data_IF_569224057167
#
_entry.id   IF_569224057167
#
_cell.length_a   1.000
_cell.length_b   1.000
_cell.length_c   1.000
_cell.angle_alpha   90.00
_cell.angle_beta   90.00
_cell.angle_gamma   90.00
#
_symmetry.space_group_name_H-M   'P 1'
#
loop_
_entity.id
_entity.type
_entity.pdbx_description
1 polymer ?
#
# COMPACT_ATOMS: atom_id res chain seq x y z
N UNK A 1 -24.72 80.83 4.55
CA UNK A 1 -25.40 78.88 5.09
C UNK A 1 -25.55 78.37 3.97
N UNK A 2 -26.24 78.56 3.34
CA UNK A 2 -26.23 77.81 1.70
C UNK A 2 -25.47 77.38 1.10
N UNK A 3 -24.54 78.32 1.01
CA UNK A 3 -23.44 77.72 -0.03
C UNK A 3 -22.20 76.66 0.53
N UNK A 4 -21.95 76.49 1.97
CA UNK A 4 -21.26 75.81 2.70
C UNK A 4 -22.09 74.28 2.87
N UNK A 5 -23.51 74.38 2.80
CA UNK A 5 -24.18 73.09 2.72
C UNK A 5 -23.89 72.19 1.35
N UNK A 6 -23.70 73.12 0.47
CA UNK A 6 -23.69 72.35 -0.84
C UNK A 6 -21.96 72.08 -1.46
N UNK A 7 -20.69 72.80 -0.83
CA UNK A 7 -20.00 72.04 -0.74
C UNK A 7 -19.67 70.76 0.49
N UNK A 8 -20.20 70.29 0.98
CA UNK A 8 -20.08 69.25 2.02
C UNK A 8 -20.85 68.27 1.37
N UNK A 9 -22.07 68.71 0.84
CA UNK A 9 -22.83 67.49 -0.51
C UNK A 9 -22.19 67.29 -1.36
N UNK A 10 -21.39 67.69 -2.14
CA UNK A 10 -20.30 67.36 -2.77
C UNK A 10 -19.33 66.82 -2.53
N UNK A 11 -18.88 67.23 -1.24
CA UNK A 11 -17.32 66.56 -0.90
C UNK A 11 -17.79 64.76 0.20
N UNK A 12 -19.17 64.75 -0.03
CA UNK A 12 -19.77 63.55 0.93
C UNK A 12 -20.15 62.43 -0.67
N UNK A 13 -20.53 63.01 -1.36
CA UNK A 13 -20.53 62.25 -2.74
C UNK A 13 -19.58 62.17 -3.37
N UNK A 14 -18.57 62.93 -3.52
CA UNK A 14 -17.09 62.23 -4.01
C UNK A 14 -16.13 61.02 -3.14
N UNK A 15 -17.08 61.14 -1.74
CA UNK A 15 -16.50 59.94 -0.93
C UNK A 15 -17.23 58.85 -1.04
N UNK A 16 -18.12 58.73 -1.79
CA UNK A 16 -19.32 57.43 -1.87
C UNK A 16 -18.84 56.79 -3.08
N UNK A 17 -17.67 57.75 -4.17
CA UNK A 17 -17.56 57.22 -5.26
C UNK A 17 -16.34 56.94 -5.49
N UNK A 18 -15.58 56.42 -3.79
CA UNK A 18 -14.41 55.84 -4.26
C UNK A 18 -14.23 54.73 -4.00
N UNK A 19 -15.38 53.79 -3.89
CA UNK A 19 -15.65 52.31 -3.23
C UNK A 19 -16.15 51.63 -4.15
N UNK A 20 -15.72 51.55 -5.93
CA UNK A 20 -16.07 50.54 -7.01
C UNK A 20 -15.24 49.55 -6.49
N UNK A 21 -16.10 48.17 -6.50
CA UNK A 21 -15.60 46.92 -6.56
C UNK A 21 -15.03 46.53 -8.17
N UNK A 22 -13.30 46.52 -7.85
CA UNK A 22 -13.29 46.15 -8.95
C UNK A 22 -13.39 45.05 -9.51
N UNK A 23 -14.69 44.51 -10.62
CA UNK A 23 -14.54 43.92 -11.25
C UNK A 23 -13.37 42.27 -12.08
N UNK A 24 -13.04 41.45 -11.28
CA UNK A 24 -11.67 40.83 -12.68
C UNK A 24 -12.70 40.18 -13.28
N UNK A 25 -12.69 39.82 -14.55
CA UNK A 25 -12.85 38.97 -15.44
C UNK A 25 -12.07 38.13 -15.35
N UNK A 26 -11.95 36.68 -15.54
CA UNK A 26 -10.95 36.10 -16.24
C UNK A 26 -11.05 36.04 -18.05
N UNK A 27 -9.78 36.29 -18.62
CA UNK A 27 -9.77 36.91 -19.93
C UNK A 27 -9.17 35.71 -20.68
N UNK A 28 -8.44 35.06 -20.21
CA UNK A 28 -8.05 33.77 -20.85
C UNK A 28 -6.97 32.58 -19.69
N UNK A 29 -7.08 31.22 -19.79
CA UNK A 29 -5.88 30.74 -19.10
C UNK A 29 -5.19 29.97 -19.88
N UNK A 30 -4.23 29.96 -20.05
CA UNK A 30 -3.07 29.84 -20.75
C UNK A 30 -2.28 28.19 -19.96
N UNK A 31 -1.98 27.36 -20.43
CA UNK A 31 -1.49 25.94 -19.57
C UNK A 31 -0.37 25.39 -20.40
N UNK A 32 1.36 25.63 -19.85
CA UNK A 32 2.07 25.12 -20.41
C UNK A 32 2.79 23.81 -19.67
N UNK A 33 2.76 22.88 -20.13
CA UNK A 33 3.54 21.79 -19.54
C UNK A 33 4.56 21.71 -19.89
N UNK A 34 5.30 21.67 -18.81
CA UNK A 34 6.77 21.21 -18.84
C UNK A 34 6.89 19.94 -17.97
N UNK A 35 7.53 19.02 -19.09
CA UNK A 35 8.13 17.82 -18.82
C UNK A 35 9.44 17.43 -18.11
N UNK A 36 9.46 17.00 -17.08
CA UNK A 36 10.99 16.93 -16.03
C UNK A 36 10.96 15.36 -16.99
N UNK A 37 12.25 15.64 -17.42
CA UNK A 37 13.19 14.03 -17.97
C UNK A 37 14.55 14.81 -18.26
N UNK A 38 15.03 13.49 -18.95
CA UNK A 38 16.66 13.47 -18.97
C UNK A 38 16.97 14.69 -20.16
N UNK A 39 16.28 15.67 -20.70
CA UNK A 39 17.14 17.08 -20.91
C UNK A 39 17.67 17.69 -19.94
N UNK A 40 17.32 17.78 -18.55
CA UNK A 40 17.73 18.08 -17.76
C UNK A 40 18.97 17.66 -17.20
N UNK A 41 19.06 16.21 -17.14
CA UNK A 41 20.12 15.85 -16.75
C UNK A 41 21.78 16.30 -17.27
N UNK A 42 21.00 16.91 -18.58
CA UNK A 42 22.44 17.02 -19.07
C UNK A 42 23.47 18.48 -18.78
N UNK A 43 23.19 18.93 -17.78
CA UNK A 43 23.30 20.65 -17.42
C UNK A 43 22.54 20.95 -16.05
N UNK A 44 23.36 19.61 -15.32
CA UNK A 44 22.39 20.50 -13.88
C UNK A 44 22.79 21.14 -13.00
N UNK A 45 22.28 21.77 -12.31
CA UNK A 45 23.04 23.53 -11.50
C UNK A 45 23.41 22.77 -10.39
N UNK A 46 25.30 23.27 -10.16
CA UNK A 46 26.20 22.71 -9.65
C UNK A 46 26.09 23.66 -8.47
N UNK A 47 25.60 23.97 -8.03
CA UNK A 47 24.43 24.91 -6.70
C UNK A 47 23.74 24.10 -5.81
N UNK A 48 23.03 23.37 -6.28
CA UNK A 48 22.09 22.45 -6.61
C UNK A 48 22.35 20.99 -5.91
N UNK A 49 23.32 20.51 -6.70
CA UNK A 49 24.31 19.06 -6.58
C UNK A 49 25.18 19.29 -5.22
N UNK A 50 26.17 20.39 -5.00
CA UNK A 50 27.17 20.87 -4.20
C UNK A 50 26.14 20.46 -2.76
N UNK A 51 24.88 21.35 -2.68
CA UNK A 51 24.03 21.68 -1.61
C UNK A 51 23.55 20.23 -1.28
N UNK A 52 22.79 19.67 -2.26
CA UNK A 52 22.43 18.37 -2.06
C UNK A 52 23.20 17.16 -1.50
N UNK A 53 24.79 17.19 -1.87
CA UNK A 53 25.77 15.97 -1.66
C UNK A 53 25.60 15.93 -0.23
N UNK A 54 25.24 16.22 0.62
CA UNK A 54 25.82 15.88 1.71
C UNK A 54 24.56 15.30 2.04
N UNK A 55 23.50 15.34 1.95
CA UNK A 55 22.13 14.89 2.38
C UNK A 55 21.78 13.26 1.39
N UNK A 56 22.27 13.41 -0.02
CA UNK A 56 22.27 12.27 -0.80
C UNK A 56 23.39 10.88 -0.44
N UNK A 57 24.39 11.36 0.36
CA UNK A 57 25.36 10.21 0.59
C UNK A 57 24.56 10.04 1.97
N UNK A 58 24.42 10.66 3.02
CA UNK A 58 23.86 9.69 4.09
C UNK A 58 21.94 8.58 3.39
N UNK A 59 21.66 9.59 2.63
CA UNK A 59 20.09 8.54 1.72
C UNK A 59 20.77 7.59 1.16
N UNK A 60 21.94 7.56 0.54
CA UNK A 60 22.07 6.12 -0.38
C UNK A 60 23.18 5.09 0.63
N UNK A 61 23.76 5.66 1.43
CA UNK A 61 24.63 5.08 2.64
C UNK A 61 23.06 3.93 3.37
N UNK A 62 22.03 4.28 3.17
CA UNK A 62 20.82 3.26 4.11
C UNK A 62 19.95 2.73 2.96
N UNK A 63 20.17 3.74 1.77
CA UNK A 63 18.76 2.87 0.59
C UNK A 63 19.53 2.23 -0.33
N UNK A 64 21.13 2.12 -0.42
CA UNK A 64 21.06 1.45 -1.60
C UNK A 64 22.04 -0.03 -0.95
N UNK A 65 22.36 -0.61 0.64
CA UNK A 65 22.08 -1.87 0.41
C UNK A 65 21.39 -2.92 0.41
N UNK A 66 22.33 -4.24 -0.79
CA UNK A 66 21.49 -5.11 -1.13
C UNK A 66 20.93 -5.90 -0.08
N UNK A 67 19.74 -6.43 0.16
CA UNK A 67 19.48 -7.44 1.24
C UNK A 67 18.70 -8.98 0.07
N UNK A 68 18.90 -9.35 -1.12
CA UNK A 68 18.67 -10.21 -2.02
C UNK A 68 18.16 -10.40 -3.41
N UNK A 69 17.67 -10.55 -4.14
CA UNK A 69 17.61 -10.92 -5.88
C UNK A 69 16.11 -11.04 -5.91
N UNK A 70 15.38 -10.69 -7.27
CA UNK A 70 14.49 -11.28 -7.44
C UNK A 70 14.36 -11.92 -9.27
N UNK A 71 14.04 -12.90 -9.43
CA UNK A 71 14.09 -13.66 -10.70
C UNK A 71 13.67 -13.23 -12.22
N UNK A 72 12.53 -12.14 -11.68
CA UNK A 72 11.88 -11.77 -12.57
C UNK A 72 11.19 -10.07 -12.13
N UNK A 73 10.62 -9.14 -13.11
CA UNK A 73 9.81 -8.65 -12.48
C UNK A 73 8.54 -8.89 -12.03
N UNK A 74 8.06 -8.47 -10.84
CA UNK A 74 6.59 -8.76 -10.11
C UNK A 74 5.79 -7.39 -9.72
N UNK A 75 4.90 -7.52 -10.14
CA UNK A 75 3.39 -6.47 -10.05
C UNK A 75 2.75 -6.94 -9.62
N UNK A 76 2.07 -5.63 -8.68
CA UNK A 76 0.66 -6.05 -7.55
C UNK A 76 -0.65 -5.76 -8.98
N UNK A 77 -0.96 -7.02 -8.84
CA UNK A 77 -2.24 -7.08 -10.23
C UNK A 77 -3.47 -7.56 -9.09
N UNK A 78 -4.61 -7.30 -9.35
CA UNK A 78 -5.90 -8.32 -8.81
C UNK A 78 -6.61 -8.74 -10.23
N UNK A 79 -6.76 -10.23 -10.17
CA UNK A 79 -6.97 -10.91 -8.78
C UNK A 79 -5.75 -11.21 -8.27
N UNK A 80 -4.93 -11.66 -8.48
CA UNK A 80 -3.84 -12.20 -7.99
C UNK A 80 -2.38 -11.87 -8.87
N UNK A 81 -1.17 -11.82 -8.50
CA UNK A 81 0.09 -11.83 -8.80
C UNK A 81 1.07 -12.60 -8.29
N UNK A 82 2.41 -12.55 -8.57
CA UNK A 82 3.54 -13.03 -8.07
C UNK A 82 3.85 -11.82 -6.60
N UNK A 83 3.46 -11.04 -7.15
CA UNK A 83 3.95 -9.88 -5.89
C UNK A 83 2.87 -9.90 -4.71
N UNK A 84 1.73 -10.30 -4.85
CA UNK A 84 0.18 -10.23 -3.88
C UNK A 84 0.73 -11.67 -3.57
N UNK A 85 1.27 -12.66 -4.27
CA UNK A 85 1.60 -14.11 -3.07
C UNK A 85 2.92 -13.93 -2.22
N UNK A 86 3.80 -13.06 -3.20
CA UNK A 86 5.08 -13.16 -2.27
C UNK A 86 4.85 -12.13 -0.93
N UNK A 87 4.31 -11.19 -0.89
CA UNK A 87 4.27 -10.84 0.35
C UNK A 87 3.63 -11.48 1.76
N UNK A 88 1.99 -12.35 1.42
CA UNK A 88 1.49 -12.98 2.22
C UNK A 88 2.04 -14.14 2.65
N UNK A 89 3.43 -14.88 2.10
CA UNK A 89 4.01 -16.05 2.06
C UNK A 89 4.90 -15.18 2.99
N UNK A 90 5.47 -13.89 2.94
CA UNK A 90 6.54 -13.38 3.70
C UNK A 90 6.16 -13.69 5.43
N UNK A 91 4.62 -13.04 5.10
CA UNK A 91 3.88 -13.02 7.13
C UNK A 91 3.92 -15.01 7.49
N UNK A 92 3.83 -15.36 6.23
CA UNK A 92 4.14 -16.95 7.21
C UNK A 92 5.17 -17.39 7.42
N UNK A 93 6.42 -16.83 6.30
CA UNK A 93 7.87 -17.17 7.00
C UNK A 93 7.81 -16.62 8.27
N UNK A 94 7.62 -15.40 8.66
CA UNK A 94 8.13 -14.56 9.39
C UNK A 94 7.13 -15.25 10.88
N UNK A 95 6.21 -15.72 10.91
CA UNK A 95 5.15 -16.13 11.83
C UNK A 95 6.53 -17.26 13.18
N UNK A 96 7.01 -17.90 12.18
CA UNK A 96 7.84 -18.65 13.22
C UNK A 96 8.98 -17.96 14.50
N UNK A 97 9.10 -16.91 13.95
CA UNK A 97 10.07 -15.94 14.79
C UNK A 97 9.27 -15.54 16.21
N UNK A 98 8.18 -15.50 16.30
CA UNK A 98 6.94 -15.58 17.00
C UNK A 98 6.07 -16.25 17.95
N UNK A 99 6.54 -17.72 17.45
CA UNK A 99 6.15 -18.81 18.27
C UNK A 99 4.65 -18.91 17.46
N UNK A 100 3.86 -18.51 16.19
CA UNK A 100 3.25 -18.75 15.55
C UNK A 100 2.71 -19.86 14.48
N UNK A 101 1.90 -20.57 14.58
CA UNK A 101 1.59 -21.02 13.23
C UNK A 101 0.47 -21.19 12.70
N UNK A 102 0.19 -19.77 11.56
CA UNK A 102 -0.72 -19.62 11.13
C UNK A 102 -1.04 -20.53 10.10
N UNK A 103 -2.22 -20.45 9.91
CA UNK A 103 -2.84 -21.71 8.70
C UNK A 103 -2.41 -20.92 7.44
N UNK A 104 -3.06 -19.40 7.50
CA UNK A 104 -2.96 -18.46 6.11
C UNK A 104 -2.64 -17.24 6.56
N UNK A 105 -2.12 -16.33 5.57
CA UNK A 105 -2.02 -15.02 5.72
C UNK A 105 -2.66 -14.19 4.57
N UNK A 106 -3.04 -12.94 5.17
CA UNK A 106 -3.93 -12.02 4.01
C UNK A 106 -2.72 -10.52 4.61
N UNK A 107 -2.95 -10.02 3.09
CA UNK A 107 -2.20 -8.85 2.53
C UNK A 107 -2.59 -8.14 1.45
N UNK A 108 -3.42 -6.41 2.31
CA UNK A 108 -4.12 -5.57 1.33
C UNK A 108 -2.87 -5.15 -0.02
N UNK A 109 -4.10 -5.59 -1.04
CA UNK A 109 -3.31 -4.79 -2.37
C UNK A 109 -3.21 -3.32 -2.20
N UNK A 110 -3.95 -3.18 -1.85
CA UNK A 110 -3.83 -0.88 -0.93
C UNK A 110 -2.50 -0.88 -0.80
N UNK A 111 -1.76 -1.90 -0.29
CA UNK A 111 -0.54 -1.78 0.94
C UNK A 111 0.73 -1.45 0.01
N UNK A 112 0.61 -2.49 -0.82
CA UNK A 112 1.93 -2.69 -2.00
C UNK A 112 1.79 -1.44 -3.20
N UNK A 113 2.82 -0.66 -2.88
CA UNK A 113 2.99 0.65 -3.27
C UNK A 113 3.71 0.83 -4.49
N UNK A 114 4.30 -0.48 -5.48
CA UNK A 114 5.43 -0.46 -6.18
C UNK A 114 6.00 -1.83 -6.34
N UNK A 115 6.67 -2.14 -7.70
CA UNK A 115 7.11 -3.26 -8.31
C UNK A 115 8.42 -3.16 -8.01
N UNK A 116 8.68 -5.10 -8.22
CA UNK A 116 10.10 -5.13 -8.01
C UNK A 116 10.69 -5.91 -9.13
N UNK A 117 11.36 -5.14 -9.93
CA UNK A 117 12.08 -4.84 -10.59
C UNK A 117 13.45 -6.59 -10.93
N UNK A 118 13.25 -7.17 -11.81
CA UNK A 118 14.27 -8.24 -11.83
C UNK A 118 15.86 -7.40 -11.43
N UNK A 119 16.21 -8.13 -10.66
CA UNK A 119 17.88 -7.89 -10.16
C UNK A 119 18.42 -7.90 -8.63
N UNK A 120 18.81 -7.03 -8.16
CA UNK A 120 19.11 -6.83 -6.60
C UNK A 120 17.98 -5.89 -6.19
N UNK A 121 17.56 -6.10 -5.11
CA UNK A 121 16.69 -5.88 -3.96
C UNK A 121 17.68 -5.08 -3.02
N UNK A 122 17.50 -3.43 -2.54
CA UNK A 122 17.91 -2.91 -1.83
C UNK A 122 16.72 -2.37 -0.49
N UNK A 123 16.95 -1.72 0.22
CA UNK A 123 16.39 -1.16 1.48
C UNK A 123 15.05 0.02 0.60
N UNK A 124 15.60 0.44 -0.57
CA UNK A 124 14.44 1.78 -0.99
C UNK A 124 13.89 1.09 -1.98
N UNK A 125 14.13 -0.15 -2.63
CA UNK A 125 12.90 -1.21 -3.40
C UNK A 125 12.17 -1.70 -2.21
N UNK A 126 12.80 -2.14 -1.10
CA UNK A 126 11.58 -2.76 0.00
C UNK A 126 10.86 -1.82 0.47
N UNK A 127 11.14 -0.67 0.75
CA UNK A 127 10.42 0.96 1.08
C UNK A 127 9.63 1.46 0.40
N UNK A 128 9.99 1.23 -1.33
CA UNK A 128 9.03 1.62 -2.26
C UNK A 128 7.66 0.97 -2.21
N UNK A 129 8.04 -0.49 -2.49
CA UNK A 129 6.48 -1.47 -2.08
C UNK A 129 6.10 -1.43 -0.71
N UNK A 130 6.32 -1.36 0.58
CA UNK A 130 6.15 -1.47 1.62
C UNK A 130 6.43 -0.29 2.82
N UNK A 131 5.60 0.99 2.40
CA UNK A 131 5.99 2.38 2.87
C UNK A 131 5.52 2.47 3.95
N UNK A 132 4.52 1.93 4.55
CA UNK A 132 3.51 1.93 5.91
C UNK A 132 4.40 0.95 6.85
N UNK A 133 4.32 1.76 8.00
CA UNK A 133 4.73 1.06 9.41
C UNK A 133 4.00 0.01 10.18
N UNK A 134 3.02 -0.54 9.13
CA UNK A 134 2.28 -1.84 9.39
C UNK A 134 2.73 -3.13 10.10
N UNK A 135 2.13 -3.16 11.33
CA UNK A 135 2.60 -4.10 12.11
C UNK A 135 2.31 -5.83 11.97
N UNK A 136 3.05 -6.88 11.81
CA UNK A 136 3.12 -8.27 11.48
C UNK A 136 1.73 -7.90 13.14
N UNK A 137 0.54 -8.80 12.61
CA UNK A 137 -0.73 -9.12 13.60
C UNK A 137 -0.94 -10.96 13.48
N UNK A 138 -1.50 -11.38 14.63
CA UNK A 138 -2.50 -12.61 14.62
C UNK A 138 -3.25 -12.70 15.45
N UNK A 139 -3.78 -13.33 14.54
CA UNK A 139 -5.65 -13.62 15.09
C UNK A 139 -6.08 -15.06 14.75
N UNK A 140 -7.08 -15.00 15.39
CA UNK A 140 -7.85 -16.22 15.49
C UNK A 140 -9.24 -16.24 14.88
N UNK A 141 -9.53 -16.82 13.94
CA UNK A 141 -10.81 -16.27 13.51
C UNK A 141 -11.59 -18.02 13.63
N UNK A 142 -12.85 -17.94 13.73
CA UNK A 142 -14.18 -19.24 13.22
C UNK A 142 -14.06 -19.21 11.45
N UNK A 143 -14.70 -20.65 11.13
CA UNK A 143 -14.45 -20.90 9.85
C UNK A 143 -15.59 -20.01 9.29
N UNK A 144 -17.01 -19.42 10.04
CA UNK A 144 -17.71 -18.26 9.94
C UNK A 144 -17.07 -17.06 9.33
N UNK A 145 -16.21 -16.61 10.14
CA UNK A 145 -15.33 -15.31 9.95
C UNK A 145 -14.30 -15.17 8.92
N UNK A 146 -14.03 -16.53 8.58
CA UNK A 146 -12.69 -17.07 7.46
C UNK A 146 -14.03 -16.68 6.44
N UNK A 147 -14.73 -17.42 6.03
CA UNK A 147 -16.11 -17.28 4.74
C UNK A 147 -16.26 -16.11 4.86
N UNK A 148 -16.52 -15.06 5.67
CA UNK A 148 -17.07 -13.70 5.54
C UNK A 148 -15.90 -12.83 5.20
N UNK A 149 -14.35 -13.67 5.57
CA UNK A 149 -13.53 -12.74 4.81
C UNK A 149 -12.97 -12.74 3.51
N UNK A 150 -13.37 -13.84 3.13
CA UNK A 150 -13.33 -14.64 1.82
C UNK A 150 -14.04 -13.87 0.88
N UNK A 151 -15.45 -13.44 1.43
CA UNK A 151 -16.20 -13.00 1.05
C UNK A 151 -15.63 -11.29 0.94
N UNK A 152 -15.40 -10.82 1.74
CA UNK A 152 -14.91 -9.73 1.34
C UNK A 152 -14.02 -9.55 0.61
N UNK A 153 -12.65 -10.06 0.67
CA UNK A 153 -11.47 -10.14 -0.86
C UNK A 153 -12.27 -10.41 -1.72
N UNK A 154 -13.26 -11.30 -1.98
CA UNK A 154 -13.78 -11.21 -3.42
C UNK A 154 -14.50 -10.21 -3.69
N UNK A 155 -15.47 -9.31 -3.15
CA UNK A 155 -15.48 -8.19 -3.14
C UNK A 155 -14.87 -7.21 -3.83
N UNK A 156 -13.56 -7.09 -3.08
CA UNK A 156 -12.95 -6.26 -3.86
C UNK A 156 -12.15 -6.88 -4.81
N UNK A 157 -12.41 -7.88 -5.39
CA UNK A 157 -11.55 -8.60 -6.59
C UNK A 157 -10.18 -9.30 -6.46
N UNK A 158 -10.32 -9.74 -5.34
CA UNK A 158 -9.00 -10.38 -4.50
C UNK A 158 -8.06 -9.37 -3.94
N UNK A 159 -7.25 -9.97 -2.86
CA UNK A 159 -6.13 -9.28 -2.40
C UNK A 159 -5.18 -10.44 -1.91
N UNK A 160 -4.15 -9.96 -1.70
CA UNK A 160 -3.19 -11.02 -1.34
C UNK A 160 -3.25 -12.23 -0.07
N UNK A 161 -3.51 -13.39 -0.39
CA UNK A 161 -3.68 -14.34 0.36
C UNK A 161 -2.58 -15.45 -0.09
N UNK A 162 -1.67 -15.86 1.07
CA UNK A 162 -0.44 -17.24 1.32
C UNK A 162 -1.31 -17.95 0.63
N UNK A 163 -0.10 -19.01 0.45
CA UNK A 163 -0.08 -20.38 -0.67
C UNK A 163 -0.98 -21.33 0.36
N UNK A 164 -1.95 -22.19 -0.25
CA UNK A 164 -3.00 -23.11 0.12
C UNK A 164 -4.41 -22.25 0.08
N UNK A 165 -4.66 -21.05 -0.16
CA UNK A 165 -5.87 -20.60 0.28
C UNK A 165 -5.79 -20.53 -2.09
N UNK A 166 -7.36 -20.86 -1.63
CA UNK A 166 -8.00 -21.18 -3.22
C UNK A 166 -9.17 -20.55 -2.95
N UNK A 167 -9.34 -19.78 -3.69
CA UNK A 167 -10.78 -18.69 -3.85
C UNK A 167 -11.15 -18.60 -5.23
N UNK A 168 -12.19 -18.57 -5.77
CA UNK A 168 -12.73 -18.92 -6.76
C UNK A 168 -13.91 -17.29 -6.70
N UNK A 169 -14.23 -16.86 -7.73
CA UNK A 169 -14.53 -15.64 -7.97
C UNK A 169 -15.05 -14.89 -9.10
N UNK A 170 -16.70 -14.69 -9.56
CA UNK A 170 -17.38 -14.01 -10.36
C UNK A 170 -17.08 -12.89 -10.54
N UNK A 171 -17.33 -12.40 -11.75
CA UNK A 171 -17.47 -11.19 -12.25
C UNK A 171 -19.37 -10.87 -12.67
N UNK A 172 -19.68 -9.97 -12.07
CA UNK A 172 -21.09 -9.56 -12.46
C UNK A 172 -21.01 -8.13 -12.60
N UNK A 173 -21.91 -7.19 -13.49
CA UNK A 173 -22.38 -6.13 -13.57
C UNK A 173 -22.27 -5.41 -11.67
N UNK A 174 -23.27 -5.73 -11.02
CA UNK A 174 -23.34 -5.68 -9.83
C UNK A 174 -21.70 -5.85 -8.53
N UNK A 175 -20.45 -6.29 -9.15
CA UNK A 175 -19.19 -6.41 -8.75
C UNK A 175 -18.83 -7.55 -8.45
N UNK A 176 -18.14 -7.95 -7.99
CA UNK A 176 -17.50 -9.06 -7.43
C UNK A 176 -18.21 -9.87 -6.24
N UNK A 177 -18.26 -11.45 -6.42
CA UNK A 177 -18.65 -12.44 -5.66
C UNK A 177 -17.90 -13.59 -4.91
N UNK A 178 -17.99 -14.25 -4.12
CA UNK A 178 -16.82 -15.56 -3.70
C UNK A 178 -18.56 -16.25 -4.27
N UNK A 179 -17.75 -17.52 -4.97
CA UNK A 179 -17.93 -18.79 -5.74
C UNK A 179 -17.87 -19.77 -4.67
N UNK A 180 -16.65 -20.20 -4.37
CA UNK A 180 -16.10 -20.98 -3.50
C UNK A 180 -14.88 -20.71 -2.97
N UNK A 181 -14.12 -21.87 -1.39
CA UNK A 181 -13.35 -20.71 -0.87
C UNK A 181 -13.02 -22.19 -0.52
N UNK A 182 -11.20 -22.67 -0.39
CA UNK A 182 -10.67 -23.96 -0.02
C UNK A 182 -9.28 -23.68 0.40
N UNK A 183 -9.23 -23.77 1.96
CA UNK A 183 -7.76 -24.12 2.53
C UNK A 183 -7.33 -25.49 2.51
N UNK A 184 -5.80 -25.56 2.18
CA UNK A 184 -5.21 -26.70 1.72
C UNK A 184 -5.80 -27.63 1.10
N UNK A 185 -6.67 -27.21 0.06
CA UNK A 185 -7.57 -28.55 -0.30
C UNK A 185 -9.11 -28.70 -0.05
N UNK A 186 -9.17 -28.39 1.47
CA UNK A 186 -10.05 -28.64 2.40
C UNK A 186 -10.89 -27.88 2.13
N UNK A 187 -12.56 -28.21 2.48
CA UNK A 187 -13.44 -27.11 3.13
C UNK A 187 -13.55 -26.09 4.02
N UNK A 188 -14.10 -25.21 4.30
CA UNK A 188 -13.53 -24.56 5.51
C UNK A 188 -14.84 -25.16 6.47
N UNK A 189 -14.64 -25.91 7.70
CA UNK A 189 -15.52 -25.81 8.73
C UNK A 189 -15.79 -24.56 9.67
N UNK A 190 -17.08 -24.46 9.35
CA UNK A 190 -17.55 -23.12 10.18
C UNK A 190 -17.46 -23.24 11.35
N UNK A 191 -17.34 -24.34 11.82
CA UNK A 191 -17.10 -23.98 13.59
C UNK A 191 -15.47 -24.53 13.96
N UNK A 192 -14.56 -24.47 13.19
CA UNK A 192 -13.40 -24.40 13.58
C UNK A 192 -12.79 -23.61 13.97
N UNK A 193 -11.64 -23.55 14.28
CA UNK A 193 -10.58 -22.41 14.63
C UNK A 193 -8.89 -22.10 13.88
N UNK A 194 -9.07 -21.01 13.00
CA UNK A 194 -7.94 -21.14 12.19
C UNK A 194 -7.39 -20.20 12.63
N UNK A 195 -5.75 -19.96 13.06
CA UNK A 195 -4.64 -18.89 13.28
C UNK A 195 -4.86 -18.47 11.79
N UNK A 196 -4.54 -16.93 12.11
CA UNK A 196 -4.56 -16.28 10.87
C UNK A 196 -3.15 -15.04 11.17
N UNK A 197 -2.21 -14.63 9.76
CA UNK A 197 -1.35 -13.64 9.89
C UNK A 197 -1.27 -12.95 9.11
N UNK A 198 -1.84 -11.27 9.62
CA UNK A 198 -1.56 -10.06 8.56
C UNK A 198 -1.18 -9.31 9.38
N UNK A 199 -1.92 -7.80 9.18
CA UNK A 199 -1.03 -6.07 9.30
C UNK A 199 -2.22 -5.97 10.72
N UNK A 200 -1.53 -5.04 11.65
CA UNK A 200 -2.46 -4.78 12.22
C UNK A 200 -3.53 -3.55 11.51
N UNK A 201 -3.47 -3.09 10.60
CA UNK A 201 -4.16 -1.82 9.40
C UNK A 201 -5.01 -2.98 9.37
N UNK A 202 -5.41 -3.61 8.83
CA UNK A 202 -6.16 -5.16 8.40
C UNK A 202 -6.73 -5.91 9.82
N UNK A 203 -6.46 -6.15 10.65
CA UNK A 203 -7.05 -6.72 11.80
C UNK A 203 -7.97 -5.63 12.52
N UNK A 204 -7.51 -4.30 12.34
CA UNK A 204 -8.67 -3.40 12.71
C UNK A 204 -9.99 -3.50 11.78
N UNK A 205 -10.35 -4.35 10.64
CA UNK A 205 -11.13 -4.10 10.23
C UNK A 205 -11.50 -2.66 8.58
N UNK A 206 -10.28 -2.42 8.53
CA UNK A 206 -9.65 -1.62 7.60
C UNK A 206 -9.71 -2.38 6.05
N UNK A 207 -10.21 -1.76 4.78
CA UNK A 207 -9.91 -2.20 3.61
C UNK A 207 -11.24 -2.71 3.15
N UNK A 208 -12.06 -2.75 4.42
CA UNK A 208 -13.64 -3.64 4.69
C UNK A 208 -13.78 -4.89 4.95
N UNK A 209 -12.20 -4.94 5.53
CA UNK A 209 -11.83 -6.82 6.01
C UNK A 209 -12.63 -6.72 7.80
N UNK A 210 -14.01 -6.27 7.84
CA UNK A 210 -13.87 -5.93 8.92
C UNK A 210 -14.11 -8.00 9.98
N UNK A 211 -14.21 -9.03 8.91
CA UNK A 211 -14.26 -10.23 9.55
C UNK A 211 -12.66 -10.17 10.80
N UNK A 212 -12.05 -9.57 10.07
CA UNK A 212 -10.68 -9.82 10.61
C UNK A 212 -10.60 -8.63 12.52
N UNK A 213 -11.67 -7.54 12.78
CA UNK A 213 -11.30 -7.23 13.53
C UNK A 213 -12.85 -7.72 14.49
N UNK A 214 -13.60 -8.85 14.03
CA UNK A 214 -14.20 -9.87 14.73
C UNK A 214 -13.28 -11.07 15.29
N UNK A 215 -12.48 -11.28 15.31
CA UNK A 215 -11.36 -12.71 15.57
C UNK A 215 -11.18 -11.98 16.99
N UNK A 216 -10.47 -13.36 17.48
CA UNK A 216 -10.21 -13.37 18.99
C UNK A 216 -8.13 -13.58 19.01
N UNK A 217 -8.20 -14.11 20.60
CA UNK A 217 -6.68 -14.29 20.56
C UNK A 217 -5.63 -13.42 19.79
N UNK A 218 -5.73 -11.95 19.86
CA UNK A 218 -5.13 -11.22 19.10
C UNK A 218 -3.88 -10.96 19.81
N UNK A 219 -2.59 -11.35 18.54
CA UNK A 219 -1.30 -10.50 19.09
C UNK A 219 -0.89 -10.12 18.51
N UNK A 220 -0.60 -8.48 18.65
CA UNK A 220 0.10 -7.72 17.88
C UNK A 220 1.46 -7.25 18.38
N UNK A 221 2.27 -7.78 18.20
CA UNK A 221 4.07 -7.42 18.57
C UNK A 221 4.45 -6.02 18.29
N UNK A 222 4.66 -4.73 19.16
CA UNK A 222 5.32 -3.44 19.04
C UNK A 222 6.33 -2.79 18.84
N UNK A 223 7.24 -3.56 18.66
CA UNK A 223 8.82 -3.64 18.49
C UNK A 223 8.69 -3.33 16.87
N UNK A 224 9.38 -2.50 16.71
CA UNK A 224 9.65 -1.42 15.49
C UNK A 224 9.91 -2.83 14.49
N UNK A 225 10.81 -3.25 14.51
CA UNK A 225 11.30 -4.45 13.63
C UNK A 225 10.35 -4.92 13.41
N UNK A 226 9.34 -5.10 13.71
CA UNK A 226 7.82 -6.11 13.99
C UNK A 226 7.00 -5.35 12.38
N UNK A 227 7.72 -4.26 12.39
CA UNK A 227 7.09 -3.30 11.13
C UNK A 227 7.26 -4.69 9.70
N UNK A 228 5.76 -4.58 8.65
CA UNK A 228 6.05 -5.29 7.34
C UNK A 228 7.54 -5.10 6.56
N UNK A 229 7.84 -4.09 6.69
CA UNK A 229 9.04 -3.42 5.94
C UNK A 229 10.20 -4.60 6.32
N UNK A 230 10.40 -4.14 7.48
CA UNK A 230 11.85 -5.58 7.96
C UNK A 230 11.81 -6.90 7.90
N UNK A 231 10.34 -7.48 8.02
CA UNK A 231 10.34 -8.63 7.87
C UNK A 231 10.04 -9.17 6.23
N UNK A 232 9.91 -8.29 5.42
CA UNK A 232 9.89 -8.08 3.88
C UNK A 232 11.70 -8.43 3.63
N UNK A 233 12.61 -7.05 4.70
CA UNK A 233 14.11 -7.28 4.55
C UNK A 233 14.49 -8.17 4.44
N UNK A 234 14.10 -8.49 6.03
CA UNK A 234 14.70 -10.14 6.40
C UNK A 234 14.39 -11.71 5.63
N UNK A 235 13.12 -11.00 5.23
CA UNK A 235 12.45 -12.89 4.48
C UNK A 235 14.37 -12.81 2.81
N UNK A 236 14.52 -11.53 2.82
CA UNK A 236 15.37 -11.21 1.47
C UNK A 236 17.32 -11.63 1.58
N UNK A 237 17.31 -11.32 3.20
CA UNK A 237 18.61 -11.69 4.06
C UNK A 237 18.99 -13.07 3.65
N UNK A 238 17.34 -14.00 4.45
CA UNK A 238 17.77 -15.20 4.71
C UNK A 238 17.66 -16.01 3.38
N UNK A 239 17.10 -15.40 2.40
CA UNK A 239 17.10 -15.65 1.20
C UNK A 239 18.86 -15.60 0.48
N UNK A 240 19.32 -14.41 0.24
CA UNK A 240 20.36 -14.30 0.16
C UNK A 240 21.67 -14.92 0.79
N UNK A 241 21.68 -14.95 2.35
CA UNK A 241 22.62 -16.09 3.28
C UNK A 241 22.45 -17.46 2.35
N UNK A 242 21.57 -17.77 1.80
CA UNK A 242 21.44 -19.30 1.47
C UNK A 242 21.83 -19.18 -0.04
N UNK A 243 22.11 -18.16 -0.96
CA UNK A 243 22.37 -18.33 -2.39
C UNK A 243 21.05 -18.35 -3.29
N UNK A 244 19.52 -18.21 -2.30
CA UNK A 244 18.86 -18.13 -2.98
C UNK A 244 18.13 -16.82 -4.13
N UNK A 245 17.49 -17.21 -4.99
CA UNK A 245 16.86 -16.08 -6.10
C UNK A 245 15.10 -16.21 -5.32
N UNK A 246 14.80 -14.88 -5.18
CA UNK A 246 13.57 -14.78 -5.11
C UNK A 246 12.57 -14.77 -5.97
N UNK A 247 11.45 -16.00 -6.32
CA UNK A 247 10.98 -16.18 -7.57
C UNK A 247 9.54 -16.42 -6.93
N UNK A 248 8.42 -15.96 -6.80
CA UNK A 248 7.04 -15.94 -6.65
C UNK A 248 6.16 -16.05 -7.89
N UNK A 249 5.25 -16.91 -8.15
CA UNK A 249 4.66 -17.11 -9.19
C UNK A 249 3.28 -16.66 -9.04
N UNK A 250 2.27 -16.70 -10.39
CA UNK A 250 0.90 -16.57 -9.88
C UNK A 250 0.59 -18.54 -10.17
N UNK A 251 -0.13 -18.82 -8.78
CA UNK A 251 -0.36 -20.15 -8.75
C UNK A 251 -1.67 -20.51 -8.95
N UNK A 252 -2.66 -19.64 -9.29
CA UNK A 252 -4.15 -19.84 -9.40
C UNK A 252 -4.96 -19.81 -7.88
N UNK A 253 -4.29 -18.88 -7.14
CA UNK A 253 -4.89 -18.82 -5.45
C UNK A 253 -6.21 -17.74 -5.76
N UNK A 254 -6.28 -17.51 -6.53
CA UNK A 254 -7.64 -16.38 -7.02
C UNK A 254 -8.26 -16.20 -8.37
N UNK A 255 -9.33 -17.05 -8.47
CA UNK A 255 -9.52 -17.33 -9.91
C UNK A 255 -10.34 -16.57 -10.48
N UNK A 256 -10.67 -15.99 -11.32
CA UNK A 256 -11.87 -15.24 -12.05
C UNK A 256 -12.81 -16.35 -13.08
N UNK A 257 -14.50 -16.40 -12.31
CA UNK A 257 -15.34 -17.38 -13.27
C UNK A 257 -16.17 -16.44 -14.29
#
# INVERSE_FOLDING_TARGET
MFRLHLFYGFFVALLLSSCAPKHYQLTGIERTRIIIDSRYDQNPDEAAVRFMAPYKRVNDSIMAPVFGRVAHNMHPQRPESDLSNLLPDILIWAAKDYNESPVFAVYNMGGIRSDLYKGDVTYEHILSVAPFENKICFITLTGELVMKLFEQIARRGGEGVSKGVELVISKSDAGYRLVSARLHGQEIDPTAEYRVVTLDYLQEGNDGMTALSEGKDVVKPQDPNNCSRFLIMNYFQDKHARGEIVDAQVEGRIKIQ
#
